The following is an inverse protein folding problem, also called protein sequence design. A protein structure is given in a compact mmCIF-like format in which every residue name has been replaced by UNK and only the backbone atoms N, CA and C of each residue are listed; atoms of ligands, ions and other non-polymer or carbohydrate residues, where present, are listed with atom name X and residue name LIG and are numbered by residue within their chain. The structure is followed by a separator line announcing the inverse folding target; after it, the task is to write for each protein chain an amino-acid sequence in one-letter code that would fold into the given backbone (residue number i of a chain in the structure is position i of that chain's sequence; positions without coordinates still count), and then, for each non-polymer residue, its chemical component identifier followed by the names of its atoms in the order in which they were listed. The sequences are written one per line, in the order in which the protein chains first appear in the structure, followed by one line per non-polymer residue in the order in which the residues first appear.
data_IF_968661637787
#
_entry.id   IF_968661637787
#
_cell.length_a   1.000
_cell.length_b   1.000
_cell.length_c   1.000
_cell.angle_alpha   90.00
_cell.angle_beta   90.00
_cell.angle_gamma   90.00
#
_symmetry.space_group_name_H-M   'P 1'
#
loop_
_entity.id
_entity.type
_entity.pdbx_description
1 polymer ?
#
# COMPACT_ATOMS: atom_id res chain seq x y z
N UNK A 1 24.26 -9.41 6.81
CA UNK A 1 23.34 -7.77 6.31
C UNK A 1 21.53 -9.04 5.86
N UNK A 2 20.91 -9.27 6.84
CA UNK A 2 19.85 -10.35 6.31
C UNK A 2 18.59 -9.95 5.35
N UNK A 3 18.40 -10.59 4.19
CA UNK A 3 18.23 -9.75 3.00
C UNK A 3 16.77 -10.64 3.20
N UNK A 4 16.15 -10.17 4.33
CA UNK A 4 14.43 -10.41 4.40
C UNK A 4 13.50 -11.07 3.24
N UNK A 5 13.52 -12.06 3.00
CA UNK A 5 12.31 -12.78 2.07
C UNK A 5 11.50 -12.02 1.85
N UNK A 6 10.82 -10.98 0.56
CA UNK A 6 10.05 -9.98 0.38
C UNK A 6 9.61 -10.12 -1.07
N UNK A 7 9.06 -11.12 -1.74
CA UNK A 7 9.26 -11.97 -2.90
C UNK A 7 7.41 -11.99 -2.79
N UNK A 8 6.63 -11.63 -2.13
CA UNK A 8 5.40 -12.26 -2.72
C UNK A 8 4.25 -10.64 -2.71
N UNK A 9 3.90 -10.66 -3.83
CA UNK A 9 2.62 -9.39 -3.40
C UNK A 9 1.92 -9.31 -2.34
N UNK A 10 1.90 -8.42 -2.29
CA UNK A 10 0.66 -8.48 -0.77
C UNK A 10 -0.44 -7.94 -1.16
N UNK A 11 -1.19 -8.99 -0.79
CA UNK A 11 -2.95 -8.45 -1.07
C UNK A 11 -3.26 -7.67 0.08
N UNK A 12 -3.98 -5.95 0.13
CA UNK A 12 -4.02 -5.20 0.92
C UNK A 12 -5.80 -5.24 0.58
N UNK A 13 -6.26 -5.15 1.51
CA UNK A 13 -7.43 -5.10 1.77
C UNK A 13 -8.02 -3.70 2.43
N UNK A 14 -8.46 -2.90 1.10
CA UNK A 14 -8.63 -1.26 1.87
C UNK A 14 -9.94 -1.23 2.60
N UNK A 15 -10.22 -0.14 3.31
CA UNK A 15 -11.31 0.10 4.62
C UNK A 15 -12.14 1.01 2.90
N UNK A 16 -13.64 0.64 3.19
CA UNK A 16 -13.76 1.44 2.86
C UNK A 16 -14.02 3.15 2.81
N UNK A 17 -13.54 3.53 4.33
CA UNK A 17 -13.71 5.26 4.06
C UNK A 17 -12.19 5.34 4.23
N UNK A 18 -11.53 6.81 4.43
CA UNK A 18 -10.46 7.05 4.98
C UNK A 18 -10.49 7.01 6.53
N UNK A 19 -9.36 6.78 7.15
CA UNK A 19 -9.33 6.79 8.53
C UNK A 19 -9.23 8.24 8.76
N UNK A 20 -8.56 9.50 8.29
CA UNK A 20 -8.61 10.74 8.53
C UNK A 20 -7.41 10.98 9.40
N UNK A 21 -6.69 10.31 9.78
CA UNK A 21 -5.82 9.99 10.98
C UNK A 21 -4.45 10.81 10.41
N UNK A 22 -3.49 11.14 10.81
CA UNK A 22 -2.24 11.62 10.43
C UNK A 22 -1.46 10.98 11.33
N UNK A 23 -0.31 10.08 11.02
CA UNK A 23 -0.46 9.32 9.51
C UNK A 23 -1.34 8.62 9.61
N UNK A 24 -1.55 7.96 8.04
CA UNK A 24 -2.99 7.44 7.75
C UNK A 24 -2.48 6.23 7.71
N UNK A 25 -3.71 4.79 8.24
CA UNK A 25 -3.20 3.96 8.08
C UNK A 25 -2.85 3.07 6.86
N UNK A 26 -2.44 1.98 6.79
CA UNK A 26 -1.61 1.62 5.79
C UNK A 26 -2.71 0.59 5.13
N UNK A 27 -3.94 0.66 5.51
CA UNK A 27 -5.39 0.26 4.84
C UNK A 27 -6.04 1.25 4.05
N UNK A 28 -5.47 2.43 4.28
CA UNK A 28 -6.16 3.83 4.06
C UNK A 28 -6.37 3.54 2.32
N UNK A 29 -8.08 3.91 2.17
CA UNK A 29 -8.09 3.98 0.39
C UNK A 29 -7.06 5.01 -0.50
N UNK A 30 -6.78 6.28 0.28
CA UNK A 30 -6.09 7.35 -0.12
C UNK A 30 -4.72 6.55 -0.04
N UNK A 31 -3.66 5.81 1.09
CA UNK A 31 -2.78 5.44 0.38
C UNK A 31 -2.47 4.64 -0.35
N UNK A 32 -3.45 3.36 -0.65
CA UNK A 32 -3.35 2.72 -1.70
C UNK A 32 -3.49 3.19 -3.01
N UNK A 33 -4.17 4.14 -3.02
CA UNK A 33 -4.88 4.95 -4.30
C UNK A 33 -3.18 5.68 -4.60
N UNK A 34 -2.64 6.20 -3.62
CA UNK A 34 -1.44 6.58 -3.45
C UNK A 34 -0.08 6.11 -4.46
N UNK A 35 -0.10 4.65 -3.52
CA UNK A 35 0.51 3.86 -4.31
C UNK A 35 0.39 3.54 -5.30
N UNK A 36 -0.53 2.95 -5.87
CA UNK A 36 -1.41 2.70 -7.38
C UNK A 36 -0.95 4.03 -8.58
N UNK A 37 -0.70 4.95 -7.63
CA UNK A 37 -0.27 6.21 -8.64
C UNK A 37 1.21 6.13 -8.74
N UNK A 38 1.70 5.32 -7.97
CA UNK A 38 3.26 5.71 -7.90
C UNK A 38 3.58 4.21 -8.79
N UNK A 39 2.54 3.37 -9.21
CA UNK A 39 3.29 1.96 -10.02
C UNK A 39 3.32 1.24 -9.04
N UNK A 40 3.23 1.53 -7.69
CA UNK A 40 3.53 0.52 -6.27
C UNK A 40 2.74 -0.52 -6.37
N UNK A 41 1.58 -0.11 -6.40
CA UNK A 41 0.48 -1.08 -6.55
C UNK A 41 -0.58 -1.08 -7.82
N UNK A 42 -1.65 -2.28 -7.37
CA UNK A 42 -2.83 -2.62 -8.76
C UNK A 42 -3.66 -2.48 -8.14
N UNK A 43 -4.92 -2.09 -8.49
CA UNK A 43 -6.34 -2.15 -7.94
C UNK A 43 -6.86 -3.37 -8.26
N UNK A 44 -7.36 -4.21 -7.63
CA UNK A 44 -8.10 -5.30 -8.15
C UNK A 44 -9.48 -5.07 -8.37
N UNK A 45 -10.04 -5.97 -9.33
CA UNK A 45 -11.80 -5.49 -9.33
C UNK A 45 -12.49 -5.86 -8.11
N UNK A 46 -12.01 -6.35 -7.32
CA UNK A 46 -12.68 -6.67 -6.15
C UNK A 46 -12.30 -5.64 -5.31
N UNK A 47 -12.20 -4.49 -5.57
CA UNK A 47 -11.41 -2.94 -4.80
C UNK A 47 -10.04 -3.37 -3.65
N UNK A 48 -9.48 -4.89 -3.63
CA UNK A 48 -8.75 -4.64 -2.85
C UNK A 48 -7.34 -4.40 -3.89
N UNK A 49 -6.41 -3.84 -3.03
CA UNK A 49 -4.80 -3.89 -3.69
C UNK A 49 -3.44 -4.29 -3.34
N UNK A 50 -3.22 -5.35 -4.84
CA UNK A 50 -1.98 -5.81 -4.46
C UNK A 50 -0.55 -4.50 -4.74
N UNK A 51 -0.15 -5.43 -3.46
CA UNK A 51 1.14 -4.09 -3.59
C UNK A 51 2.63 -5.00 -3.96
N UNK A 52 3.03 -4.02 -4.83
CA UNK A 52 4.54 -4.41 -5.93
C UNK A 52 5.50 -5.23 -4.46
N UNK A 53 6.31 -5.57 -5.04
CA UNK A 53 7.66 -6.54 -4.49
C UNK A 53 8.65 -5.30 -4.08
N UNK A 54 8.45 -4.39 -5.30
CA UNK A 54 9.63 -3.27 -5.17
C UNK A 54 8.79 -2.04 -4.21
N UNK A 55 7.73 -2.46 -3.33
CA UNK A 55 7.36 -1.44 -2.42
C UNK A 55 8.29 -1.36 -1.30
N UNK A 56 9.03 -0.36 -0.93
CA UNK A 56 9.76 0.03 0.27
C UNK A 56 9.20 0.67 1.40
N UNK A 57 9.75 0.44 2.40
CA UNK A 57 9.19 0.98 3.78
C UNK A 57 8.61 2.31 3.15
N UNK A 58 9.88 3.08 3.08
CA UNK A 58 9.97 4.65 2.60
C UNK A 58 8.97 4.95 1.88
N UNK A 59 8.60 4.22 0.97
CA UNK A 59 7.45 4.76 -0.54
C UNK A 59 6.44 4.41 0.51
N UNK A 60 5.91 3.47 1.71
CA UNK A 60 4.54 2.97 2.21
C UNK A 60 4.58 4.23 3.77
N UNK A 61 5.80 5.00 3.83
CA UNK A 61 5.68 5.69 5.24
C UNK A 61 5.34 7.09 4.27
N UNK A 62 5.83 7.57 2.99
CA UNK A 62 5.51 8.48 2.25
C UNK A 62 4.18 8.66 1.67
N UNK A 63 3.64 7.52 1.55
CA UNK A 63 1.63 7.51 1.25
C UNK A 63 1.31 7.62 2.19
N UNK A 64 1.35 7.41 3.99
CA UNK A 64 0.54 7.59 4.47
C UNK A 64 0.17 9.28 4.84
N UNK A 65 1.09 9.87 4.70
CA UNK A 65 1.22 11.38 4.84
C UNK A 65 1.18 11.90 6.25
#
# INVERSE_FOLDING_TARGET
MAKKNKDLPRVVKTKKKCCKSRPRCKKCPVVCKRLSNQGLAERLPNGSYVLSIDVSKKAIKAARG
#
